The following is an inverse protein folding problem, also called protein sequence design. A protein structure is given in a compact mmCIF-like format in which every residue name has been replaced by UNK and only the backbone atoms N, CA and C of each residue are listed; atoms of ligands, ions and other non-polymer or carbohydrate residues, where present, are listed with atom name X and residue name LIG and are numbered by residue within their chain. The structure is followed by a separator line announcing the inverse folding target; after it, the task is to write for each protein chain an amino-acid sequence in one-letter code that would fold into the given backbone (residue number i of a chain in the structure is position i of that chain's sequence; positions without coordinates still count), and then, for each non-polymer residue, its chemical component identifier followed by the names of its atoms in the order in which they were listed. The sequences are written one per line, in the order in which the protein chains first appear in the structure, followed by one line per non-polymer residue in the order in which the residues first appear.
data_IF_470781436697
#
_entry.id   IF_470781436697
#
_cell.length_a   1.000
_cell.length_b   1.000
_cell.length_c   1.000
_cell.angle_alpha   90.00
_cell.angle_beta   90.00
_cell.angle_gamma   90.00
#
_symmetry.space_group_name_H-M   'P 1'
#
loop_
_entity.id
_entity.type
_entity.pdbx_description
1 polymer ?
#
# COMPACT_ATOMS: atom_id res chain seq x y z
N UNK A 1 -35.34 -2.04 0.35
CA UNK A 1 -34.14 -1.43 0.38
C UNK A 1 -32.94 -1.90 1.15
N UNK A 2 -31.95 -1.47 1.25
CA UNK A 2 -30.96 -1.62 2.25
C UNK A 2 -31.25 -0.49 3.22
N UNK A 3 -31.66 -0.78 4.26
CA UNK A 3 -31.15 -0.18 5.57
C UNK A 3 -29.86 0.39 5.85
N UNK A 4 -29.81 1.74 5.86
CA UNK A 4 -28.69 2.74 6.18
C UNK A 4 -28.71 2.90 8.30
N UNK A 5 -27.30 3.16 9.28
CA UNK A 5 -27.31 3.06 10.15
C UNK A 5 -26.41 4.29 10.16
N UNK A 6 -26.24 5.27 11.43
CA UNK A 6 -25.31 6.27 11.47
C UNK A 6 -24.20 5.67 12.25
N UNK A 7 -22.93 6.10 11.51
CA UNK A 7 -22.17 5.71 12.50
C UNK A 7 -20.98 6.93 12.75
N UNK A 8 -20.22 6.95 13.79
CA UNK A 8 -18.82 7.61 13.79
C UNK A 8 -17.66 7.36 13.27
N UNK A 9 -16.84 7.73 12.20
CA UNK A 9 -15.68 6.99 11.72
C UNK A 9 -14.52 7.09 12.73
N UNK A 10 -13.86 6.50 13.23
CA UNK A 10 -12.67 6.00 13.92
C UNK A 10 -11.99 6.55 13.95
N UNK A 11 -10.97 7.22 12.31
CA UNK A 11 -10.22 7.84 12.77
C UNK A 11 -10.25 9.66 12.24
N UNK A 12 -11.52 9.81 12.13
CA UNK A 12 -11.77 11.40 11.65
C UNK A 12 -12.89 12.23 12.50
N UNK A 13 -13.75 11.23 13.28
CA UNK A 13 -14.66 11.25 14.26
C UNK A 13 -15.73 11.90 13.22
N UNK A 14 -15.70 11.67 12.02
CA UNK A 14 -17.01 12.45 11.63
C UNK A 14 -17.84 11.36 11.16
N UNK A 15 -19.46 11.82 11.66
CA UNK A 15 -20.43 10.82 11.26
C UNK A 15 -20.81 10.51 9.72
N UNK A 16 -21.55 9.16 10.10
CA UNK A 16 -21.35 9.01 8.45
C UNK A 16 -22.74 8.02 8.61
N UNK A 17 -23.28 7.66 7.11
CA UNK A 17 -24.47 6.91 7.09
C UNK A 17 -23.39 5.31 6.50
N UNK A 18 -23.82 4.28 6.96
CA UNK A 18 -23.74 2.83 7.16
C UNK A 18 -24.17 1.53 6.55
N UNK A 19 -24.47 0.96 5.63
CA UNK A 19 -25.19 0.09 5.59
C UNK A 19 -25.04 -1.01 6.41
N UNK A 20 -26.47 -1.28 7.35
CA UNK A 20 -26.57 -2.04 8.52
C UNK A 20 -25.91 -3.52 8.58
N UNK A 21 -26.01 -3.97 7.60
CA UNK A 21 -25.08 -4.99 6.83
C UNK A 21 -23.92 -5.22 6.91
N UNK A 22 -23.09 -3.95 6.79
CA UNK A 22 -21.80 -3.79 7.13
C UNK A 22 -21.43 -3.26 8.16
N UNK A 23 -22.54 -2.78 8.96
CA UNK A 23 -22.23 -2.36 10.36
C UNK A 23 -21.99 -4.05 11.42
N UNK A 24 -23.21 -4.84 11.06
CA UNK A 24 -23.11 -6.54 11.59
C UNK A 24 -21.94 -7.26 11.77
N UNK A 25 -21.29 -6.95 10.19
CA UNK A 25 -20.04 -7.68 9.48
C UNK A 25 -18.84 -6.75 10.78
N UNK A 26 -18.78 -6.22 10.86
CA UNK A 26 -17.91 -4.99 11.22
C UNK A 26 -16.85 -4.29 10.81
N UNK A 27 -17.66 -4.63 9.39
CA UNK A 27 -16.70 -3.37 8.94
C UNK A 27 -17.11 -1.85 8.65
N UNK A 28 -18.47 -1.23 8.54
CA UNK A 28 -18.18 -0.01 8.38
C UNK A 28 -18.05 0.64 9.78
N UNK A 29 -16.37 0.52 10.17
CA UNK A 29 -15.79 1.50 10.83
C UNK A 29 -15.24 2.77 10.88
N UNK A 30 -15.40 2.85 9.19
CA UNK A 30 -14.64 4.37 9.16
C UNK A 30 -15.78 5.13 7.62
N UNK A 31 -15.44 6.05 7.15
CA UNK A 31 -16.40 6.70 6.64
C UNK A 31 -16.22 6.60 5.08
N UNK A 32 -14.24 6.26 4.81
CA UNK A 32 -13.48 6.26 3.73
C UNK A 32 -12.62 5.61 3.86
N UNK A 33 -12.17 4.93 2.18
CA UNK A 33 -10.86 3.59 2.09
C UNK A 33 -9.55 4.75 2.54
N UNK A 34 -9.75 6.07 2.56
CA UNK A 34 -8.22 7.11 2.94
C UNK A 34 -8.33 7.02 4.61
N UNK A 35 -9.74 6.94 5.03
CA UNK A 35 -9.32 7.25 6.75
C UNK A 35 -8.84 5.41 7.25
N UNK A 36 -9.18 4.67 6.31
CA UNK A 36 -9.08 3.36 6.82
C UNK A 36 -7.60 2.77 6.64
N UNK A 37 -6.80 3.52 5.24
CA UNK A 37 -5.47 3.67 4.99
C UNK A 37 -4.87 4.57 6.24
N UNK A 38 -4.97 5.50 6.30
CA UNK A 38 -4.44 6.21 7.31
C UNK A 38 -4.35 5.86 8.50
N UNK A 39 -5.18 5.29 9.45
CA UNK A 39 -5.11 3.87 10.67
C UNK A 39 -4.38 2.99 10.60
N UNK A 40 -4.16 2.10 9.25
CA UNK A 40 -3.88 0.96 8.85
C UNK A 40 -2.05 1.78 9.41
N UNK A 41 -2.42 2.67 7.96
CA UNK A 41 -0.30 2.64 8.15
C UNK A 41 -0.09 3.80 9.53
N UNK A 42 -0.95 4.05 10.21
CA UNK A 42 -0.35 4.58 11.75
C UNK A 42 -0.09 3.31 12.26
N UNK A 43 -0.53 2.33 12.31
CA UNK A 43 0.03 0.82 13.39
C UNK A 43 0.64 0.34 12.53
N UNK A 44 1.00 0.08 10.64
CA UNK A 44 2.49 -0.71 10.09
C UNK A 44 3.38 -0.15 9.53
N UNK A 45 2.99 0.97 9.29
CA UNK A 45 4.26 1.79 8.60
C UNK A 45 4.74 1.13 7.40
N UNK A 46 4.07 0.26 6.45
CA UNK A 46 3.95 -0.12 5.52
C UNK A 46 4.18 0.77 4.29
N UNK A 47 3.43 1.90 3.65
CA UNK A 47 4.00 3.04 3.49
C UNK A 47 5.68 3.24 3.23
N UNK A 48 5.77 4.03 4.71
CA UNK A 48 6.53 4.38 4.82
C UNK A 48 7.98 3.51 4.57
N UNK A 49 8.21 2.43 5.01
CA UNK A 49 8.73 1.46 5.05
C UNK A 49 9.10 0.78 3.44
N UNK A 50 8.15 1.03 2.58
CA UNK A 50 8.06 0.71 1.02
C UNK A 50 9.07 2.07 0.68
N UNK A 51 8.41 3.49 1.01
CA UNK A 51 8.94 4.64 0.55
C UNK A 51 11.18 4.58 0.69
N UNK A 52 11.16 4.51 1.80
CA UNK A 52 12.29 4.24 2.26
C UNK A 52 13.35 3.31 1.78
N UNK A 53 12.91 2.17 1.09
CA UNK A 53 13.55 0.78 0.84
C UNK A 53 13.60 1.56 -1.00
N UNK A 54 12.28 2.03 -1.57
CA UNK A 54 12.66 2.60 -2.69
C UNK A 54 13.20 4.17 -2.89
N UNK A 55 13.71 4.96 -1.34
CA UNK A 55 14.94 5.65 -1.40
C UNK A 55 16.42 5.61 -1.86
N UNK A 56 16.43 3.97 -1.10
CA UNK A 56 18.05 3.26 -1.03
C UNK A 56 18.19 3.29 -2.28
N UNK A 57 17.32 2.60 -3.51
CA UNK A 57 17.13 2.43 -5.12
C UNK A 57 17.17 3.98 -5.62
N UNK A 58 18.43 4.28 -5.77
CA UNK A 58 18.73 5.54 -6.14
C UNK A 58 19.03 5.27 -8.37
N UNK A 59 18.60 6.09 -8.86
CA UNK A 59 18.10 6.01 -10.08
C UNK A 59 19.47 5.47 -11.31
N UNK A 60 20.48 6.15 -10.29
CA UNK A 60 22.12 6.02 -11.20
C UNK A 60 22.18 4.48 -10.83
N UNK A 61 22.20 3.97 -10.02
CA UNK A 61 22.56 2.66 -9.91
C UNK A 61 21.70 1.76 -10.05
N UNK A 62 20.84 2.08 -10.44
CA UNK A 62 19.74 0.48 -11.19
C UNK A 62 20.03 0.68 -12.33
N UNK A 63 19.95 2.32 -12.84
CA UNK A 63 20.65 2.35 -14.77
C UNK A 63 21.88 1.89 -14.57
N UNK A 64 23.16 2.16 -14.27
CA UNK A 64 24.65 1.32 -14.04
C UNK A 64 24.30 0.35 -13.65
N UNK A 65 23.34 -0.73 -12.93
CA UNK A 65 23.51 -2.15 -12.88
C UNK A 65 22.71 -2.79 -14.19
N UNK A 66 21.76 -1.70 -14.69
CA UNK A 66 20.60 -2.48 -15.90
C UNK A 66 21.76 -2.40 -17.15
N UNK A 67 22.47 -1.54 -17.16
CA UNK A 67 23.05 -1.31 -18.31
C UNK A 67 24.54 -2.27 -18.37
N UNK A 68 25.23 -2.37 -17.19
CA UNK A 68 25.79 -3.39 -17.08
C UNK A 68 25.73 -4.78 -17.39
N UNK A 69 24.27 -5.45 -16.81
CA UNK A 69 23.29 -6.45 -17.26
C UNK A 69 23.12 -7.05 -18.68
N UNK A 70 22.84 -5.55 -19.29
CA UNK A 70 22.42 -5.59 -20.85
C UNK A 70 23.96 -5.27 -21.64
N UNK A 71 24.73 -5.01 -21.35
CA UNK A 71 26.49 -4.94 -21.89
C UNK A 71 26.74 -7.06 -22.02
N UNK A 72 26.32 -7.17 -20.39
CA UNK A 72 26.78 -8.93 -20.60
C UNK A 72 25.57 -9.66 -21.29
N UNK A 73 24.76 -9.28 -22.00
CA UNK A 73 23.87 -10.11 -22.96
C UNK A 73 23.35 -11.38 -22.27
N UNK A 74 22.11 -11.94 -22.40
CA UNK A 74 21.98 -13.26 -22.19
C UNK A 74 22.52 -14.44 -21.89
N UNK A 75 23.61 -14.48 -22.15
CA UNK A 75 24.94 -15.49 -22.73
C UNK A 75 26.41 -15.40 -21.82
N UNK A 76 26.36 -14.65 -20.88
CA UNK A 76 27.44 -14.35 -19.83
C UNK A 76 28.04 -15.32 -19.17
N UNK A 77 26.94 -16.84 -19.01
CA UNK A 77 27.04 -17.55 -17.97
C UNK A 77 27.58 -18.93 -18.79
N UNK A 78 27.34 -18.97 -20.02
CA UNK A 78 27.55 -20.19 -20.93
C UNK A 78 29.07 -21.00 -21.52
N UNK A 79 30.07 -19.70 -20.91
CA UNK A 79 31.20 -20.60 -21.11
C UNK A 79 32.51 -20.68 -19.53
N UNK A 80 31.60 -21.11 -18.48
CA UNK A 80 32.23 -21.70 -17.53
C UNK A 80 32.70 -23.43 -17.75
N UNK A 81 33.32 -23.52 -18.83
CA UNK A 81 34.16 -24.86 -18.89
C UNK A 81 35.78 -24.66 -18.81
#
# INVERSE_FOLDING_TARGET
MASMTERKCKYCLKVFLARTADVNRGWAKFCSKSCKAKEQEKRTGQNAAYKNMCKELDDERIYHEACAANEMGWDGHKDAY
#
